data_IF_388600392027
#
_entry.id   IF_388600392027
#
_cell.length_a   1.000
_cell.length_b   1.000
_cell.length_c   1.000
_cell.angle_alpha   90.00
_cell.angle_beta   90.00
_cell.angle_gamma   90.00
#
_symmetry.space_group_name_H-M   'P 1'
#
loop_
_entity.id
_entity.type
_entity.pdbx_description
1 polymer ?
#
# COMPACT_ATOMS: atom_id res chain seq x y z
N UNK A 1 -22.35 -11.35 1.68
CA UNK A 1 -22.75 -12.37 1.18
C UNK A 1 -22.12 -13.39 1.96
N UNK A 2 -22.09 -14.00 3.14
CA UNK A 2 -21.44 -14.73 3.73
C UNK A 2 -21.57 -16.27 3.04
N UNK A 3 -20.34 -16.82 2.85
CA UNK A 3 -19.67 -17.95 2.54
C UNK A 3 -19.20 -18.70 4.11
N UNK A 4 -20.15 -19.87 4.31
CA UNK A 4 -19.29 -20.81 5.46
C UNK A 4 -18.76 -21.32 4.79
N UNK A 5 -17.71 -21.89 5.53
CA UNK A 5 -16.70 -23.07 4.92
C UNK A 5 -16.84 -23.85 6.02
N UNK A 6 -17.48 -25.35 5.27
CA UNK A 6 -17.83 -26.58 6.35
C UNK A 6 -16.59 -27.40 6.37
N UNK A 7 -15.86 -27.64 7.02
CA UNK A 7 -15.52 -28.17 7.74
C UNK A 7 -16.08 -29.84 7.84
N UNK A 8 -16.05 -30.62 6.58
CA UNK A 8 -16.77 -32.01 6.84
C UNK A 8 -15.83 -33.16 7.40
N UNK A 9 -16.59 -33.73 8.68
CA UNK A 9 -15.95 -34.93 9.43
C UNK A 9 -16.51 -35.79 9.29
N UNK A 10 -15.81 -36.88 7.92
CA UNK A 10 -15.98 -38.19 7.60
C UNK A 10 -16.24 -38.95 9.00
N UNK A 11 -17.68 -39.56 9.24
CA UNK A 11 -17.92 -41.10 10.07
C UNK A 11 -18.36 -41.80 9.29
N UNK A 12 -17.85 -43.01 8.96
CA UNK A 12 -18.35 -44.17 8.25
C UNK A 12 -19.26 -45.12 9.58
N UNK A 13 -20.79 -44.80 8.66
CA UNK A 13 -21.70 -45.62 9.80
C UNK A 13 -22.17 -46.86 8.40
N UNK A 14 -21.27 -48.07 8.98
CA UNK A 14 -22.04 -49.15 8.62
C UNK A 14 -23.37 -49.85 8.92
N UNK A 15 -24.41 -49.93 7.14
CA UNK A 15 -25.91 -50.18 7.55
C UNK A 15 -25.99 -51.66 7.37
N UNK A 16 -26.45 -52.24 8.12
CA UNK A 16 -26.84 -54.23 8.03
C UNK A 16 -28.39 -53.51 7.62
N UNK A 17 -28.90 -54.39 6.57
CA UNK A 17 -30.18 -54.15 6.09
C UNK A 17 -31.37 -54.97 7.13
N UNK A 18 -32.74 -54.54 7.45
CA UNK A 18 -33.92 -55.56 7.78
C UNK A 18 -34.48 -55.64 6.58
N UNK A 19 -34.76 -57.41 6.53
CA UNK A 19 -35.86 -57.36 5.62
C UNK A 19 -37.30 -57.77 6.39
N UNK A 20 -38.29 -57.49 5.47
CA UNK A 20 -39.51 -57.50 5.33
C UNK A 20 -40.20 -58.94 5.86
N UNK A 21 -41.29 -59.24 6.45
CA UNK A 21 -41.82 -60.08 6.76
C UNK A 21 -43.67 -59.95 7.08
N UNK A 22 -44.36 -60.33 5.69
CA UNK A 22 -45.71 -60.66 6.10
C UNK A 22 -46.25 -61.18 6.98
N UNK A 23 -48.01 -60.42 7.02
CA UNK A 23 -48.81 -60.59 8.08
C UNK A 23 -49.56 -61.78 7.54
N UNK A 24 -50.02 -62.81 8.90
CA UNK A 24 -51.11 -63.81 8.47
C UNK A 24 -52.37 -63.64 9.36
N UNK A 25 -53.29 -64.30 8.75
CA UNK A 25 -54.71 -64.38 8.85
C UNK A 25 -55.02 -64.70 10.10
N UNK A 26 -56.55 -64.24 10.65
CA UNK A 26 -57.77 -64.69 11.70
C UNK A 26 -58.22 -66.11 11.41
N UNK A 27 -58.13 -66.89 12.57
CA UNK A 27 -58.76 -67.88 12.89
C UNK A 27 -59.68 -67.89 13.55
N UNK A 28 -61.05 -68.76 13.45
CA UNK A 28 -62.34 -68.65 14.09
C UNK A 28 -62.30 -69.58 15.31
N UNK A 29 -63.87 -69.35 16.35
CA UNK A 29 -63.70 -69.35 17.84
C UNK A 29 -63.89 -71.02 17.64
N UNK A 30 -63.56 -71.27 19.06
CA UNK A 30 -63.83 -72.76 19.63
C UNK A 30 -63.99 -73.00 21.41
N UNK A 31 -64.45 -73.81 21.84
CA UNK A 31 -65.63 -73.67 23.09
C UNK A 31 -64.98 -73.55 24.47
N UNK A 32 -65.56 -72.78 25.47
CA UNK A 32 -65.64 -72.38 26.46
C UNK A 32 -65.14 -73.95 27.11
N UNK A 33 -64.50 -73.92 28.25
CA UNK A 33 -63.47 -74.85 29.27
C UNK A 33 -64.65 -74.10 30.69
N UNK A 34 -64.73 -74.68 31.68
CA UNK A 34 -65.19 -74.30 32.98
C UNK A 34 -64.64 -73.54 33.78
N UNK A 35 -64.60 -72.91 35.15
CA UNK A 35 -64.66 -71.93 35.63
C UNK A 35 -63.41 -72.52 36.79
N UNK A 36 -62.44 -71.60 37.29
CA UNK A 36 -61.49 -71.60 37.51
C UNK A 36 -61.19 -71.46 39.00
N UNK A 37 -60.80 -72.24 40.19
CA UNK A 37 -60.37 -72.60 41.47
C UNK A 37 -59.40 -71.00 41.48
N UNK A 38 -59.86 -70.70 43.06
CA UNK A 38 -59.40 -69.21 43.13
C UNK A 38 -57.82 -69.23 43.12
N UNK A 39 -56.87 -68.86 42.34
CA UNK A 39 -55.55 -68.72 42.29
C UNK A 39 -55.13 -67.97 43.38
N UNK A 40 -53.78 -68.03 44.36
CA UNK A 40 -53.13 -67.46 44.88
C UNK A 40 -52.64 -66.06 44.64
N UNK A 41 -52.09 -65.08 44.58
CA UNK A 41 -51.44 -64.38 44.11
C UNK A 41 -49.78 -64.38 44.06
N UNK A 42 -49.72 -64.12 42.69
CA UNK A 42 -48.12 -64.37 42.43
C UNK A 42 -47.47 -62.99 42.85
N UNK A 43 -46.65 -63.61 43.18
CA UNK A 43 -45.57 -62.11 43.63
C UNK A 43 -45.08 -61.15 42.39
N UNK A 44 -45.15 -60.10 42.55
CA UNK A 44 -45.08 -59.33 41.78
C UNK A 44 -43.38 -59.30 41.38
N UNK A 45 -42.83 -59.17 40.27
CA UNK A 45 -41.19 -59.45 40.07
C UNK A 45 -40.79 -58.28 40.92
N UNK A 46 -40.33 -58.18 41.54
CA UNK A 46 -39.37 -56.97 42.31
C UNK A 46 -39.12 -55.82 40.59
N UNK A 47 -39.41 -54.67 40.85
CA UNK A 47 -38.52 -53.24 39.86
C UNK A 47 -37.44 -53.61 39.32
N UNK A 48 -37.48 -53.78 38.43
CA UNK A 48 -35.49 -54.19 37.69
C UNK A 48 -34.84 -52.68 37.82
N UNK A 49 -33.93 -52.59 38.63
CA UNK A 49 -33.61 -51.61 39.16
C UNK A 49 -33.32 -50.36 37.36
N UNK A 50 -33.24 -49.55 38.50
CA UNK A 50 -33.52 -48.60 36.85
C UNK A 50 -31.82 -48.22 37.02
N UNK A 51 -31.62 -48.33 35.30
CA UNK A 51 -30.53 -48.33 34.65
C UNK A 51 -30.13 -46.70 35.37
N UNK A 52 -29.21 -46.60 36.16
CA UNK A 52 -28.12 -44.95 36.24
C UNK A 52 -27.84 -44.51 34.72
N UNK A 53 -28.59 -43.55 34.42
CA UNK A 53 -28.23 -42.96 33.54
C UNK A 53 -26.46 -42.63 33.76
N UNK A 54 -25.61 -42.54 32.37
CA UNK A 54 -24.35 -42.09 32.61
C UNK A 54 -24.41 -40.97 31.50
N UNK A 55 -23.47 -40.07 32.11
CA UNK A 55 -23.20 -38.70 31.30
C UNK A 55 -22.06 -39.18 30.20
N UNK A 56 -21.77 -38.75 29.39
CA UNK A 56 -20.85 -39.12 28.24
C UNK A 56 -21.02 -37.46 27.45
N UNK A 57 -19.52 -36.92 28.08
CA UNK A 57 -19.18 -35.37 26.86
C UNK A 57 -18.22 -35.85 25.93
N UNK A 58 -18.20 -34.71 25.32
CA UNK A 58 -17.76 -35.01 23.69
C UNK A 58 -17.25 -33.82 22.82
N UNK A 59 -16.14 -33.91 22.75
CA UNK A 59 -16.08 -32.40 21.57
C UNK A 59 -16.89 -32.36 20.55
N UNK A 60 -17.26 -31.22 20.21
CA UNK A 60 -18.37 -30.67 18.91
C UNK A 60 -18.17 -30.44 18.60
N UNK A 61 -17.33 -29.51 18.49
CA UNK A 61 -17.13 -28.27 17.25
C UNK A 61 -15.65 -27.16 18.19
N UNK A 62 -14.55 -27.24 17.34
CA UNK A 62 -13.79 -25.90 17.61
C UNK A 62 -14.10 -24.87 16.54
N UNK A 63 -13.55 -23.93 16.98
CA UNK A 63 -14.15 -22.58 16.59
C UNK A 63 -13.14 -21.39 17.16
N UNK A 64 -12.44 -21.01 14.96
CA UNK A 64 -11.88 -20.27 15.30
C UNK A 64 -11.85 -19.13 16.34
N UNK A 65 -11.83 -18.27 17.15
CA UNK A 65 -12.40 -17.44 17.86
C UNK A 65 -11.35 -15.68 17.55
N UNK A 66 -10.03 -16.20 17.52
CA UNK A 66 -9.37 -14.94 17.04
C UNK A 66 -8.28 -15.09 16.79
N UNK A 67 -7.35 -14.53 15.80
CA UNK A 67 -6.23 -14.30 15.23
C UNK A 67 -5.26 -13.12 15.08
N UNK A 68 -4.12 -13.11 15.24
CA UNK A 68 -3.13 -11.99 15.52
C UNK A 68 -3.54 -10.53 14.76
N UNK A 69 -3.77 -11.22 13.02
CA UNK A 69 -3.79 -10.35 12.27
C UNK A 69 -5.02 -10.12 11.49
N UNK A 70 -6.37 -11.02 11.87
CA UNK A 70 -7.63 -10.52 11.74
C UNK A 70 -7.93 -11.36 10.53
N UNK A 71 -7.23 -12.39 9.60
CA UNK A 71 -7.20 -13.01 8.67
C UNK A 71 -7.81 -13.97 8.66
N UNK A 72 -8.33 -14.56 9.65
CA UNK A 72 -8.80 -15.98 9.82
C UNK A 72 -7.96 -17.26 9.11
N UNK A 73 -7.12 -17.25 9.11
CA UNK A 73 -6.13 -18.14 8.86
C UNK A 73 -5.28 -18.36 10.12
N UNK A 74 -4.73 -19.41 10.30
CA UNK A 74 -3.36 -19.58 11.52
C UNK A 74 -2.47 -20.03 10.42
N UNK A 75 -1.40 -19.29 10.96
CA UNK A 75 0.27 -19.11 10.76
C UNK A 75 1.07 -18.95 11.68
N UNK A 76 2.50 -19.05 11.32
CA UNK A 76 3.16 -18.82 11.95
C UNK A 76 3.88 -17.69 12.64
N UNK A 77 4.10 -17.52 13.53
CA UNK A 77 3.78 -16.39 14.28
C UNK A 77 2.81 -15.91 15.18
N UNK A 78 1.62 -15.98 14.86
CA UNK A 78 0.69 -15.65 15.63
C UNK A 78 -0.07 -16.21 16.52
N UNK A 79 -0.48 -15.34 17.24
CA UNK A 79 -1.63 -15.16 18.43
C UNK A 79 -2.81 -15.94 18.18
N UNK A 80 -3.08 -17.34 18.36
CA UNK A 80 -4.44 -18.31 18.15
C UNK A 80 -5.49 -18.19 19.32
N UNK A 81 -6.91 -17.79 19.23
CA UNK A 81 -7.50 -18.15 20.03
C UNK A 81 -8.80 -18.94 19.19
N UNK A 82 -8.88 -19.89 20.19
CA UNK A 82 -9.68 -21.11 19.86
C UNK A 82 -11.18 -20.95 21.14
N UNK A 83 -12.40 -21.05 20.82
CA UNK A 83 -13.40 -21.31 21.41
C UNK A 83 -13.72 -22.80 21.27
N UNK A 84 -13.96 -23.51 21.79
CA UNK A 84 -14.35 -25.20 21.98
C UNK A 84 -15.01 -25.31 22.33
N UNK A 85 -16.52 -25.87 21.95
CA UNK A 85 -18.11 -26.68 22.35
C UNK A 85 -17.64 -28.12 23.08
N UNK A 86 -18.22 -28.33 23.54
CA UNK A 86 -18.83 -29.61 24.46
C UNK A 86 -19.96 -30.07 23.83
N UNK A 87 -20.72 -30.86 24.15
CA UNK A 87 -21.61 -31.88 24.13
C UNK A 87 -21.59 -32.92 24.96
N UNK A 88 -23.41 -32.81 25.76
CA UNK A 88 -23.70 -33.94 26.44
C UNK A 88 -24.28 -34.79 25.93
N UNK A 89 -23.99 -36.20 25.19
CA UNK A 89 -24.72 -37.27 24.55
C UNK A 89 -25.08 -38.24 25.17
N UNK A 90 -24.70 -38.36 26.51
CA UNK A 90 -24.66 -39.03 27.65
C UNK A 90 -26.62 -39.15 27.92
N UNK A 91 -26.84 -40.44 28.98
CA UNK A 91 -28.43 -40.40 29.35
C UNK A 91 -28.56 -39.78 30.53
N UNK A 92 -27.78 -39.06 31.11
CA UNK A 92 -27.84 -38.43 32.10
C UNK A 92 -27.39 -36.88 32.40
N UNK A 93 -27.25 -35.84 32.97
CA UNK A 93 -26.74 -34.57 33.28
C UNK A 93 -25.32 -34.78 34.20
N UNK A 94 -24.30 -34.07 33.30
CA UNK A 94 -23.35 -33.88 34.20
C UNK A 94 -23.28 -32.64 34.62
N UNK A 95 -22.49 -32.62 35.95
CA UNK A 95 -22.36 -31.24 36.81
C UNK A 95 -20.71 -30.90 36.98
N UNK A 96 -20.74 -29.50 37.14
CA UNK A 96 -19.17 -29.37 37.36
C UNK A 96 -18.10 -29.59 35.96
N UNK A 97 -18.82 -29.71 34.61
CA UNK A 97 -17.88 -29.72 33.69
C UNK A 97 -16.74 -28.81 33.33
N UNK A 98 -15.62 -29.41 33.27
CA UNK A 98 -14.74 -28.70 33.03
C UNK A 98 -13.49 -29.55 32.06
N UNK A 99 -12.80 -28.52 31.04
CA UNK A 99 -11.76 -29.09 30.05
C UNK A 99 -10.43 -28.71 30.53
N UNK A 100 -9.65 -29.40 30.31
CA UNK A 100 -8.24 -29.22 30.43
C UNK A 100 -7.18 -29.27 29.00
N UNK A 101 -6.84 -28.23 28.06
CA UNK A 101 -6.05 -28.37 27.18
C UNK A 101 -4.66 -28.60 27.51
N UNK A 102 -4.16 -29.24 26.12
CA UNK A 102 -2.50 -29.51 26.40
C UNK A 102 -2.43 -30.21 24.81
N UNK A 103 -0.91 -29.48 24.87
CA UNK A 103 -0.44 -29.98 23.81
C UNK A 103 1.41 -30.19 23.57
N UNK A 104 1.81 -30.93 23.13
CA UNK A 104 3.51 -31.44 23.20
C UNK A 104 4.20 -31.06 21.87
N UNK A 105 3.14 -30.10 21.03
CA UNK A 105 4.06 -29.45 19.82
C UNK A 105 5.31 -28.32 20.52
N UNK A 106 5.97 -28.25 20.00
CA UNK A 106 7.60 -27.43 19.85
C UNK A 106 6.75 -26.34 19.48
N UNK A 107 5.82 -26.71 18.35
CA UNK A 107 5.90 -25.58 17.40
C UNK A 107 4.73 -24.17 17.94
N UNK A 108 4.32 -24.52 19.23
CA UNK A 108 3.42 -23.89 20.36
C UNK A 108 4.57 -23.04 21.03
N UNK A 109 4.21 -21.72 21.55
CA UNK A 109 4.66 -20.71 22.79
C UNK A 109 3.31 -20.15 23.12
N UNK A 110 3.76 -19.93 24.77
CA UNK A 110 2.72 -19.11 25.19
C UNK A 110 0.93 -20.06 25.47
N UNK A 111 1.00 -21.10 25.42
CA UNK A 111 -0.25 -21.87 25.59
C UNK A 111 -1.09 -21.56 27.23
N UNK A 112 -2.13 -21.89 26.65
CA UNK A 112 -2.98 -20.84 28.32
C UNK A 112 -4.24 -21.22 27.56
N UNK A 113 -5.22 -21.56 29.22
CA UNK A 113 -5.10 -21.53 30.11
C UNK A 113 -4.48 -22.37 30.30
N UNK A 114 -3.63 -22.64 31.89
CA UNK A 114 -3.40 -23.86 32.04
C UNK A 114 -3.87 -24.45 33.14
N UNK A 115 -4.62 -23.74 33.47
CA UNK A 115 -6.06 -24.28 34.44
C UNK A 115 -6.98 -24.34 33.84
N UNK A 116 -8.28 -25.55 34.59
CA UNK A 116 -9.29 -26.32 33.43
C UNK A 116 -9.97 -25.36 33.62
N UNK A 117 -10.55 -25.23 32.41
CA UNK A 117 -11.88 -24.53 31.89
C UNK A 117 -13.57 -24.30 32.08
N UNK A 118 -14.00 -23.97 33.05
CA UNK A 118 -15.22 -24.27 33.40
C UNK A 118 -16.32 -24.10 32.25
N UNK A 119 -16.96 -25.24 31.74
CA UNK A 119 -18.26 -25.53 31.03
C UNK A 119 -19.38 -25.52 31.93
N UNK A 120 -19.75 -25.90 33.48
CA UNK A 120 -20.57 -25.91 34.17
C UNK A 120 -21.17 -27.06 33.79
N UNK A 121 -22.86 -27.24 34.92
CA UNK A 121 -23.51 -28.28 34.09
C UNK A 121 -24.41 -28.32 33.08
N UNK A 122 -24.07 -29.54 32.26
CA UNK A 122 -24.80 -30.08 30.91
C UNK A 122 -26.03 -30.82 31.28
N UNK A 123 -27.34 -30.66 30.92
CA UNK A 123 -28.27 -31.77 30.28
C UNK A 123 -27.90 -32.23 29.67
N UNK A 124 -28.41 -33.60 29.39
CA UNK A 124 -28.45 -34.57 28.11
C UNK A 124 -28.85 -33.63 26.74
N UNK A 125 -28.15 -33.81 26.29
CA UNK A 125 -28.16 -33.25 24.49
C UNK A 125 -27.40 -31.93 24.36
N UNK A 126 -27.11 -30.86 25.76
CA UNK A 126 -26.51 -29.80 25.53
C UNK A 126 -25.24 -29.51 25.54
N UNK A 127 -25.13 -28.71 23.93
CA UNK A 127 -23.81 -28.11 23.71
C UNK A 127 -23.62 -26.78 24.60
N UNK A 128 -22.20 -26.67 24.88
CA UNK A 128 -21.76 -25.49 25.81
C UNK A 128 -20.39 -24.92 25.13
N UNK A 129 -20.12 -24.11 25.47
CA UNK A 129 -18.90 -22.81 25.42
C UNK A 129 -18.28 -23.02 26.43
N UNK A 130 -17.13 -22.27 27.03
CA UNK A 130 -16.49 -21.68 28.23
C UNK A 130 -17.80 -20.92 28.99
N UNK A 131 -17.81 -21.48 30.41
CA UNK A 131 -19.02 -21.08 31.17
C UNK A 131 -19.77 -20.70 30.79
N UNK A 132 -20.61 -21.48 29.87
CA UNK A 132 -21.54 -21.73 29.11
C UNK A 132 -22.25 -19.85 28.70
N UNK A 133 -21.21 -19.64 28.18
CA UNK A 133 -21.43 -18.41 27.26
C UNK A 133 -21.90 -18.48 25.91
N UNK A 134 -21.98 -17.67 24.67
CA UNK A 134 -22.45 -17.82 23.51
C UNK A 134 -20.90 -18.38 22.94
N UNK A 135 -21.03 -18.60 21.53
CA UNK A 135 -20.13 -19.34 20.71
C UNK A 135 -18.75 -17.98 20.47
N UNK A 136 -19.35 -16.63 20.51
CA UNK A 136 -18.42 -15.52 20.10
C UNK A 136 -18.30 -15.05 21.36
N UNK A 137 -18.75 -15.48 22.46
CA UNK A 137 -18.64 -14.69 23.72
C UNK A 137 -16.92 -14.61 24.77
N UNK A 138 -16.00 -15.72 23.98
CA UNK A 138 -14.78 -16.18 25.09
C UNK A 138 -14.69 -16.80 23.77
N UNK A 139 -12.98 -16.82 24.17
CA UNK A 139 -12.04 -17.98 24.45
C UNK A 139 -11.89 -19.17 25.20
N UNK A 140 -11.70 -20.45 24.71
CA UNK A 140 -11.52 -21.59 25.80
C UNK A 140 -9.45 -22.27 25.92
N UNK A 141 -9.12 -21.66 24.76
CA UNK A 141 -7.80 -22.22 24.67
C UNK A 141 -6.67 -21.24 23.85
N UNK A 142 -5.77 -20.42 24.06
CA UNK A 142 -5.18 -19.31 23.10
C UNK A 142 -3.34 -19.84 23.24
N UNK A 143 -2.63 -19.59 22.12
CA UNK A 143 -1.88 -20.35 22.29
C UNK A 143 -0.85 -19.04 21.09
N UNK A 144 0.46 -18.86 20.72
CA UNK A 144 1.10 -18.60 19.73
C UNK A 144 1.81 -19.52 18.74
N UNK A 145 1.67 -19.46 17.51
CA UNK A 145 2.81 -20.32 16.64
C UNK A 145 3.89 -19.88 16.40
N UNK A 146 4.45 -20.91 16.50
CA UNK A 146 6.41 -20.04 16.74
C UNK A 146 6.84 -20.03 15.09
N UNK A 147 7.32 -18.80 14.97
CA UNK A 147 8.16 -18.38 13.63
C UNK A 147 9.03 -19.33 12.65
N UNK A 148 8.88 -20.67 13.33
CA UNK A 148 10.04 -21.90 12.57
C UNK A 148 8.94 -22.29 12.09
N UNK A 149 7.61 -22.71 12.82
CA UNK A 149 6.81 -23.73 12.71
C UNK A 149 6.73 -23.66 10.61
N UNK A 150 6.95 -25.00 10.08
CA UNK A 150 6.37 -25.23 8.85
C UNK A 150 5.14 -25.48 8.39
N UNK A 151 5.05 -24.67 7.23
CA UNK A 151 3.31 -24.66 6.37
C UNK A 151 3.17 -26.20 6.42
N UNK A 152 1.77 -26.63 6.61
CA UNK A 152 1.22 -27.53 6.34
C UNK A 152 1.27 -28.65 7.61
N UNK A 153 1.99 -27.63 9.20
CA UNK A 153 2.12 -28.65 10.21
C UNK A 153 0.59 -28.47 10.82
N UNK A 154 0.24 -29.70 11.26
CA UNK A 154 -0.75 -30.22 12.28
C UNK A 154 -0.46 -29.98 13.78
N UNK A 155 -0.97 -29.31 14.36
CA UNK A 155 -0.90 -29.11 15.97
C UNK A 155 -2.15 -29.80 16.47
N UNK A 156 -1.50 -30.59 17.31
CA UNK A 156 -2.45 -31.37 17.63
C UNK A 156 -2.64 -30.71 19.21
N UNK A 157 -4.03 -30.49 19.88
CA UNK A 157 -4.56 -30.05 21.24
C UNK A 157 -5.25 -31.25 21.91
N UNK A 158 -4.89 -31.64 22.95
CA UNK A 158 -5.40 -32.75 23.97
C UNK A 158 -6.44 -32.09 24.45
N UNK A 159 -7.61 -32.51 25.19
CA UNK A 159 -8.47 -31.92 25.32
C UNK A 159 -9.25 -33.32 26.61
N UNK A 160 -8.46 -32.92 27.97
CA UNK A 160 -9.34 -34.26 29.16
C UNK A 160 -10.74 -33.15 29.74
N UNK A 161 -11.64 -33.52 29.45
CA UNK A 161 -12.73 -33.02 30.18
C UNK A 161 -13.20 -33.76 31.46
N UNK A 162 -13.90 -33.34 32.62
CA UNK A 162 -13.87 -33.77 33.44
C UNK A 162 -15.32 -33.58 34.55
N UNK A 163 -15.67 -34.15 35.25
CA UNK A 163 -17.00 -33.92 36.18
C UNK A 163 -16.97 -34.28 37.40
N UNK A 164 -15.62 -34.31 37.96
CA UNK A 164 -15.20 -34.86 39.32
C UNK A 164 -15.22 -36.38 39.28
N UNK A 165 -16.06 -37.40 39.05
CA UNK A 165 -16.57 -38.43 38.76
C UNK A 165 -15.52 -38.88 37.27
N UNK A 166 -16.20 -38.60 36.56
CA UNK A 166 -15.87 -39.17 34.92
C UNK A 166 -14.92 -38.24 34.09
N UNK A 167 -14.05 -39.29 33.60
CA UNK A 167 -13.35 -37.96 32.51
C UNK A 167 -13.74 -38.72 30.91
N UNK A 168 -13.31 -37.88 29.95
CA UNK A 168 -13.67 -38.27 29.01
C UNK A 168 -12.44 -37.53 27.91
N UNK A 169 -11.61 -37.77 27.48
CA UNK A 169 -10.95 -37.55 26.03
C UNK A 169 -10.83 -37.23 24.55
N UNK A 170 -10.71 -36.33 23.73
CA UNK A 170 -11.08 -35.98 23.05
C UNK A 170 -9.27 -35.20 22.43
N UNK A 171 -9.22 -35.43 20.98
CA UNK A 171 -7.87 -34.23 20.42
C UNK A 171 -8.39 -33.80 19.28
N UNK A 172 -7.97 -32.54 18.93
CA UNK A 172 -8.45 -32.25 17.72
C UNK A 172 -7.00 -31.36 17.12
N UNK A 173 -6.84 -30.86 16.02
CA UNK A 173 -5.51 -30.59 15.51
C UNK A 173 -6.27 -29.15 14.69
N UNK A 174 -5.47 -28.38 14.55
CA UNK A 174 -5.02 -27.17 14.19
C UNK A 174 -3.86 -27.17 13.11
N UNK A 175 -3.94 -27.00 11.56
CA UNK A 175 -3.53 -26.49 10.66
C UNK A 175 -2.86 -25.46 10.74
N UNK A 176 -1.33 -25.30 10.41
CA UNK A 176 -0.71 -24.14 9.94
C UNK A 176 -0.78 -24.13 8.51
N UNK A 177 -1.38 -22.61 8.47
CA UNK A 177 -1.40 -22.89 6.90
C UNK A 177 0.13 -21.74 6.23
N UNK A 178 0.27 -21.70 4.89
CA UNK A 178 1.36 -21.13 4.76
C UNK A 178 1.20 -19.37 4.81
N UNK A 179 2.03 -18.57 5.21
CA UNK A 179 1.92 -17.60 5.04
C UNK A 179 2.38 -17.29 3.28
N UNK A 180 1.06 -16.84 2.66
CA UNK A 180 0.76 -16.51 1.23
C UNK A 180 0.85 -15.12 1.27
N UNK A 181 1.69 -14.57 1.74
CA UNK A 181 1.87 -13.07 1.87
C UNK A 181 3.26 -13.15 0.31
N UNK A 182 2.97 -11.96 -0.71
CA UNK A 182 4.01 -12.01 -1.62
C UNK A 182 3.72 -9.99 -1.72
N UNK A 183 4.99 -9.40 -1.35
CA UNK A 183 5.13 -7.99 -1.42
C UNK A 183 6.12 -7.67 -2.72
N UNK A 184 5.65 -6.87 -3.51
CA UNK A 184 6.27 -6.44 -4.81
C UNK A 184 5.87 -4.50 -4.52
N UNK A 185 6.51 -4.22 -5.49
CA UNK A 185 6.32 -2.63 -5.80
C UNK A 185 4.68 -2.85 -7.04
N UNK A 186 4.30 -1.78 -6.47
CA UNK A 186 2.83 -1.18 -6.86
C UNK A 186 2.78 -0.06 -7.76
N UNK A 187 3.31 1.10 -7.55
CA UNK A 187 3.13 2.04 -8.25
C UNK A 187 3.92 3.62 -7.44
N UNK A 188 5.07 4.18 -7.42
CA UNK A 188 5.49 5.63 -7.52
C UNK A 188 4.23 7.04 -7.88
N UNK A 189 5.02 7.41 -6.62
CA UNK A 189 4.48 8.94 -7.03
C UNK A 189 5.13 9.96 -6.82
N UNK A 190 5.52 11.15 -7.81
CA UNK A 190 6.40 12.01 -7.44
C UNK A 190 5.42 12.97 -6.57
N UNK A 191 6.29 12.83 -5.51
CA UNK A 191 5.44 13.77 -4.56
C UNK A 191 6.30 15.43 -4.46
N UNK A 192 7.78 15.08 -4.98
CA UNK A 192 7.95 16.84 -5.20
C UNK A 192 9.03 16.69 -6.64
N UNK A 193 9.27 17.02 -7.61
CA UNK A 193 10.40 17.80 -8.01
C UNK A 193 10.54 19.65 -8.45
N UNK A 194 11.87 20.34 -8.59
CA UNK A 194 12.02 21.60 -8.16
C UNK A 194 11.27 22.08 -9.05
N UNK A 195 10.76 21.95 -10.38
CA UNK A 195 10.06 22.31 -11.25
C UNK A 195 8.60 22.25 -11.35
N UNK A 196 8.00 21.50 -10.28
CA UNK A 196 7.04 21.01 -10.14
C UNK A 196 5.53 20.59 -11.43
N UNK A 197 6.42 19.85 -12.66
CA UNK A 197 6.01 19.34 -13.87
C UNK A 197 5.49 18.05 -13.85
N UNK A 198 5.94 16.64 -12.13
CA UNK A 198 5.80 15.96 -12.07
C UNK A 198 6.33 14.84 -12.88
N UNK A 199 7.44 15.49 -13.76
CA UNK A 199 8.43 14.82 -14.13
C UNK A 199 9.84 14.67 -13.82
N UNK A 200 10.68 13.51 -14.09
CA UNK A 200 12.36 13.53 -13.78
C UNK A 200 12.67 14.38 -14.25
N UNK A 201 13.25 15.03 -14.32
CA UNK A 201 13.86 16.10 -15.11
C UNK A 201 15.47 16.35 -15.14
N UNK A 202 16.73 16.50 -16.39
CA UNK A 202 18.07 16.60 -15.67
C UNK A 202 18.13 17.87 -14.86
N UNK A 203 19.01 17.93 -13.80
CA UNK A 203 19.54 18.83 -12.68
C UNK A 203 18.60 19.30 -11.70
N UNK A 204 17.51 18.44 -11.17
CA UNK A 204 16.65 18.14 -10.71
C UNK A 204 16.28 17.10 -9.53
N UNK A 205 15.98 17.60 -8.42
CA UNK A 205 15.97 17.14 -6.97
C UNK A 205 14.92 16.47 -7.05
N UNK A 206 14.03 15.03 -6.96
CA UNK A 206 13.24 14.36 -6.96
C UNK A 206 12.80 13.80 -5.73
N UNK A 207 11.62 13.70 -4.99
CA UNK A 207 11.03 12.52 -3.88
C UNK A 207 10.10 12.00 -4.23
N UNK A 208 10.25 10.85 -4.29
CA UNK A 208 9.10 9.81 -4.29
C UNK A 208 8.66 8.92 -3.38
N UNK A 209 7.05 8.83 -3.68
CA UNK A 209 6.59 8.11 -2.72
C UNK A 209 6.54 6.74 -3.48
N UNK A 210 6.59 5.55 -2.82
CA UNK A 210 6.39 3.83 -3.31
C UNK A 210 5.27 3.34 -2.82
N UNK A 211 4.24 3.13 -3.46
CA UNK A 211 3.09 1.91 -2.89
C UNK A 211 3.77 0.79 -2.92
N UNK A 212 3.99 -0.09 -2.40
CA UNK A 212 4.08 -1.50 -2.12
C UNK A 212 2.55 -2.57 -2.36
N UNK A 213 2.86 -3.74 -3.22
CA UNK A 213 1.41 -4.23 -2.91
C UNK A 213 1.78 -5.55 -2.24
N UNK A 214 0.70 -6.32 -1.58
CA UNK A 214 0.66 -7.58 -1.22
C UNK A 214 -0.06 -8.36 -2.37
N UNK A 215 0.34 -9.01 -3.00
CA UNK A 215 -0.64 -10.08 -3.82
C UNK A 215 -0.54 -11.66 -3.97
N UNK A 216 -0.52 -11.68 -2.55
CA UNK A 216 -0.72 -13.23 -1.81
C UNK A 216 -2.47 -12.74 -1.21
N UNK A 217 -2.55 -13.65 -0.53
CA UNK A 217 -4.26 -13.79 -0.03
C UNK A 217 -4.12 -13.35 1.93
N UNK A 218 -2.74 -13.64 2.57
CA UNK A 218 -2.56 -13.35 4.11
C UNK A 218 -1.78 -11.99 4.54
N UNK A 219 -1.98 -11.58 5.36
CA UNK A 219 -1.78 -10.36 5.78
C UNK A 219 0.07 -10.41 5.72
N UNK A 220 0.80 -9.80 5.62
CA UNK A 220 2.12 -9.49 5.76
C UNK A 220 2.72 -7.97 6.89
N UNK A 221 2.96 -8.82 8.33
CA UNK A 221 3.22 -8.00 9.19
C UNK A 221 4.30 -6.88 9.10
N UNK A 222 4.41 -5.39 9.77
CA UNK A 222 5.37 -5.02 10.15
C UNK A 222 6.34 -4.07 8.98
N UNK A 223 5.81 -5.04 7.38
CA UNK A 223 6.45 -4.93 5.97
C UNK A 223 7.48 -3.46 6.25
N UNK A 224 9.00 -3.37 6.06
CA UNK A 224 10.01 -2.87 5.64
C UNK A 224 10.46 -2.51 4.15
N UNK A 225 10.85 -1.49 3.59
CA UNK A 225 11.51 -1.34 2.74
C UNK A 225 12.75 -1.04 2.68
N UNK A 226 13.77 -1.31 1.72
CA UNK A 226 14.78 -0.33 1.75
C UNK A 226 15.00 0.11 0.12
N UNK A 227 15.61 1.28 -0.16
CA UNK A 227 16.01 1.63 -2.00
C UNK A 227 17.33 1.68 -2.18
N UNK A 228 17.47 0.98 -3.26
CA UNK A 228 18.72 1.49 -3.61
C UNK A 228 19.33 1.66 -5.12
N UNK A 229 19.32 3.35 -5.22
CA UNK A 229 19.69 3.53 -7.32
C UNK A 229 21.23 3.24 -7.23
N UNK A 230 21.28 2.63 -8.46
CA UNK A 230 22.62 2.54 -8.75
C UNK A 230 22.75 2.78 -10.35
N UNK A 231 23.02 4.56 -10.50
CA UNK A 231 23.11 4.89 -11.48
C UNK A 231 24.34 5.96 -11.37
N UNK A 232 25.30 5.99 -12.72
CA UNK A 232 25.95 7.18 -12.74
C UNK A 232 25.34 8.35 -12.80
N UNK A 233 24.11 8.56 -12.87
CA UNK A 233 23.70 9.88 -13.53
C UNK A 233 23.26 10.28 -12.48
N UNK A 234 22.88 9.97 -11.13
CA UNK A 234 22.13 10.37 -9.60
C UNK A 234 23.25 10.44 -8.92
N UNK A 235 23.04 11.67 -7.83
CA UNK A 235 23.74 12.01 -6.82
C UNK A 235 22.86 12.58 -5.84
N UNK A 236 23.30 12.48 -4.11
CA UNK A 236 22.70 13.08 -3.31
C UNK A 236 21.22 12.34 -3.03
N UNK A 237 21.68 10.66 -3.00
CA UNK A 237 20.70 9.85 -2.79
C UNK A 237 20.31 9.33 -0.93
N UNK A 238 19.17 10.07 -0.60
CA UNK A 238 18.45 10.02 0.52
C UNK A 238 17.56 8.69 0.61
N UNK A 239 17.63 7.46 1.10
CA UNK A 239 16.88 6.52 0.93
C UNK A 239 16.71 5.76 2.20
N UNK A 240 15.81 6.07 3.74
CA UNK A 240 16.10 5.89 5.01
C UNK A 240 15.18 4.26 4.88
N UNK A 241 15.31 3.38 5.40
CA UNK A 241 14.64 2.36 5.60
C UNK A 241 12.80 3.10 6.07
N UNK A 242 11.73 2.72 5.00
CA UNK A 242 10.36 2.86 4.97
C UNK A 242 9.80 1.48 5.77
N UNK A 243 8.95 2.30 6.84
CA UNK A 243 7.85 1.27 7.31
C UNK A 243 6.51 1.33 6.41
N UNK A 244 5.85 0.37 6.22
CA UNK A 244 4.97 0.46 5.53
C UNK A 244 3.89 -0.44 6.20
N UNK A 245 4.45 -0.67 7.23
CA UNK A 245 3.51 -1.75 8.68
C UNK A 245 2.75 -3.05 8.11
N UNK A 246 1.07 -3.51 8.61
CA UNK A 246 0.32 -4.59 7.89
C UNK A 246 0.17 -4.50 6.08
N UNK A 247 0.35 -5.14 5.37
CA UNK A 247 -0.28 -4.91 4.25
C UNK A 247 -0.96 -6.16 4.54
N UNK A 248 -2.20 -6.18 4.28
CA UNK A 248 -3.28 -7.19 4.56
C UNK A 248 -3.17 -7.83 2.69
N UNK A 249 -4.08 -8.92 2.64
CA UNK A 249 -3.94 -9.73 1.32
C UNK A 249 -4.83 -9.37 0.19
N UNK A 250 -4.12 -9.05 -0.55
CA UNK A 250 -4.93 -8.09 -2.16
C UNK A 250 -4.79 -6.81 -1.79
N UNK A 251 -3.95 -5.93 -1.49
CA UNK A 251 -4.08 -4.71 -1.00
C UNK A 251 -2.64 -4.25 -1.83
N UNK A 252 -2.77 -2.91 -1.09
CA UNK A 252 -1.08 -2.07 -1.21
C UNK A 252 -1.66 -1.11 -0.38
N UNK A 253 -0.02 -0.32 -0.13
CA UNK A 253 0.31 0.82 0.73
C UNK A 253 1.22 1.54 0.43
N UNK A 254 0.92 2.81 0.94
CA UNK A 254 2.13 3.76 1.14
C UNK A 254 2.94 3.37 2.35
N UNK A 255 4.16 4.62 2.61
CA UNK A 255 4.74 4.47 3.63
C UNK A 255 3.76 4.90 4.58
N UNK A 256 3.81 4.05 5.93
CA UNK A 256 2.44 4.27 6.91
C UNK A 256 1.67 3.97 7.01
N UNK A 257 1.03 3.74 6.01
CA UNK A 257 -0.58 3.92 5.49
C UNK A 257 -0.74 5.07 5.03
N UNK A 258 -0.20 5.94 4.71
CA UNK A 258 -0.61 7.44 4.66
C UNK A 258 -0.80 7.14 3.32
N UNK A 259 -1.56 8.47 2.85
CA UNK A 259 -1.71 9.28 1.00
C UNK A 259 -0.57 9.14 0.82
N UNK A 260 -0.67 8.87 -0.93
CA UNK A 260 0.24 9.24 -1.61
C UNK A 260 1.23 10.55 -1.59
N UNK A 261 0.58 11.43 -1.26
CA UNK A 261 0.78 13.25 -1.22
C UNK A 261 1.62 12.89 0.42
N UNK A 262 1.41 12.17 1.52
CA UNK A 262 1.65 12.87 2.64
C UNK A 262 3.47 12.71 3.09
N UNK A 263 3.94 11.95 2.17
CA UNK A 263 5.32 11.16 2.91
C UNK A 263 5.80 10.91 1.36
N UNK A 264 7.48 10.84 1.33
CA UNK A 264 8.46 10.33 0.48
C UNK A 264 9.09 9.10 1.09
N UNK A 265 9.64 8.14 0.67
CA UNK A 265 10.86 6.57 0.78
C UNK A 265 11.96 7.04 -0.10
N UNK A 266 11.92 7.70 -0.54
CA UNK A 266 13.70 8.16 -1.21
C UNK A 266 13.20 9.45 -2.05
N UNK A 267 14.69 9.99 -1.92
CA UNK A 267 15.37 11.66 -2.67
C UNK A 267 16.43 11.28 -3.33
N UNK A 268 16.75 11.88 -4.09
CA UNK A 268 17.61 12.17 -5.01
C UNK A 268 17.80 13.10 -6.22
N UNK A 269 18.74 13.39 -7.00
CA UNK A 269 19.22 14.63 -7.62
C UNK A 269 19.66 14.11 -8.81
N UNK A 270 19.01 14.27 -10.22
CA UNK A 270 19.85 13.78 -11.27
C UNK A 270 20.46 14.92 -12.11
N UNK A 271 21.90 14.11 -12.22
CA UNK A 271 22.54 15.37 -12.87
C UNK A 271 22.33 15.94 -13.88
N UNK A 272 22.79 17.15 -14.42
CA UNK A 272 22.84 18.35 -15.16
C UNK A 272 22.91 17.95 -16.86
N UNK A 273 23.89 17.15 -16.75
CA UNK A 273 24.68 16.25 -18.01
C UNK A 273 24.10 14.87 -18.40
N UNK A 274 22.74 14.45 -17.55
CA UNK A 274 22.39 13.15 -17.73
C UNK A 274 21.30 13.50 -18.99
N UNK A 275 21.26 11.96 -20.23
CA UNK A 275 20.80 12.38 -21.65
C UNK A 275 19.38 12.16 -21.62
N UNK A 276 18.81 12.94 -22.00
CA UNK A 276 17.81 12.58 -22.55
C UNK A 276 16.95 11.12 -22.45
N UNK A 277 15.62 10.93 -21.75
CA UNK A 277 15.20 8.99 -21.81
C UNK A 277 16.39 8.30 -21.12
N UNK A 278 17.23 8.74 -20.28
CA UNK A 278 18.27 7.83 -19.52
C UNK A 278 17.09 7.36 -18.41
N UNK A 279 17.36 6.04 -18.25
CA UNK A 279 16.52 5.11 -17.48
C UNK A 279 16.87 4.90 -16.05
N UNK A 280 17.11 5.40 -15.11
CA UNK A 280 17.21 5.10 -13.64
C UNK A 280 16.84 4.11 -13.22
N UNK A 281 17.55 2.93 -12.71
CA UNK A 281 16.83 1.51 -11.85
C UNK A 281 17.06 2.15 -10.89
N UNK A 282 15.72 1.18 -9.61
CA UNK A 282 15.73 1.61 -8.26
C UNK A 282 15.08 0.02 -7.81
N UNK A 283 15.73 -0.11 -6.89
CA UNK A 283 15.89 -1.76 -6.44
C UNK A 283 15.27 -1.78 -5.04
N UNK A 284 14.93 -2.86 -4.51
CA UNK A 284 13.37 -2.62 -3.55
C UNK A 284 14.01 -3.93 -2.39
N UNK A 285 14.88 -3.62 -1.42
CA UNK A 285 14.79 -5.31 -0.85
C UNK A 285 13.40 -5.01 -0.03
N UNK A 286 12.79 -5.94 0.37
CA UNK A 286 11.83 -6.01 1.37
C UNK A 286 11.37 -6.82 2.55
N UNK A 287 11.19 -6.91 3.78
CA UNK A 287 11.31 -7.83 4.80
C UNK A 287 9.73 -7.69 5.29
N UNK A 288 9.68 -8.01 6.31
CA UNK A 288 8.50 -8.52 7.30
C UNK A 288 8.46 -8.62 8.12
N UNK A 289 7.80 -8.34 9.47
CA UNK A 289 8.09 -9.69 10.92
C UNK A 289 8.42 -10.70 11.05
N UNK A 290 8.44 -11.72 10.29
CA UNK A 290 8.54 -12.94 10.40
C UNK A 290 9.92 -13.47 9.12
N UNK A 291 10.51 -12.31 9.19
CA UNK A 291 11.93 -12.39 8.45
C UNK A 291 11.30 -13.19 7.09
N UNK A 292 10.65 -12.70 6.34
CA UNK A 292 10.09 -13.35 4.73
C UNK A 292 10.87 -12.00 4.31
N UNK A 293 11.62 -12.48 3.04
CA UNK A 293 12.12 -11.39 2.71
C UNK A 293 11.38 -11.33 0.43
N UNK A 294 11.63 -10.07 -0.22
CA UNK A 294 10.96 -10.45 -0.87
C UNK A 294 11.93 -9.00 -2.00
N UNK A 295 12.44 -9.53 -3.36
CA UNK A 295 12.81 -8.17 -3.96
C UNK A 295 11.83 -7.68 -5.37
N UNK A 296 12.00 -6.17 -5.46
CA UNK A 296 11.19 -5.67 -6.53
C UNK A 296 12.23 -4.90 -7.25
N UNK A 297 11.66 -4.01 -8.31
CA UNK A 297 12.65 -3.24 -8.57
C UNK A 297 11.26 -1.82 -9.56
N UNK A 298 11.63 -1.02 -9.95
CA UNK A 298 11.05 -0.10 -10.65
C UNK A 298 11.82 0.68 -11.25
N UNK A 299 11.62 1.45 -12.36
CA UNK A 299 12.38 2.52 -13.20
C UNK A 299 11.64 4.02 -13.13
N UNK A 300 12.75 4.78 -13.15
CA UNK A 300 11.88 6.49 -13.69
C UNK A 300 13.15 6.23 -14.81
N UNK A 301 12.10 7.26 -15.47
CA UNK A 301 12.87 7.49 -16.85
C UNK A 301 13.02 9.53 -16.87
N UNK A 302 14.48 9.58 -17.17
CA UNK A 302 14.73 11.10 -17.37
C UNK A 302 13.91 11.59 -18.63
N UNK A 303 13.27 12.96 -18.77
CA UNK A 303 12.65 13.54 -19.60
C UNK A 303 13.57 14.76 -20.16
N UNK A 304 13.58 15.43 -21.27
CA UNK A 304 14.32 16.88 -21.23
C UNK A 304 12.64 17.42 -20.20
N UNK A 305 13.51 19.09 -20.20
CA UNK A 305 12.30 19.57 -19.28
C UNK A 305 11.74 20.73 -20.63
N UNK A 306 10.06 20.41 -20.66
CA UNK A 306 9.15 21.16 -21.86
C UNK A 306 9.30 22.47 -21.49
N UNK A 307 10.49 23.21 -20.85
CA UNK A 307 10.43 24.87 -21.29
C UNK A 307 10.99 24.76 -22.62
N UNK A 308 10.59 25.90 -23.32
CA UNK A 308 11.18 26.26 -24.78
C UNK A 308 11.01 28.32 -24.39
N UNK A 309 12.63 28.47 -23.89
CA UNK A 309 12.59 30.22 -24.19
C UNK A 309 12.79 30.75 -25.28
N UNK A 310 12.11 31.61 -25.53
CA UNK A 310 12.22 32.70 -26.80
C UNK A 310 12.05 33.98 -26.77
N UNK A 311 12.27 34.76 -27.65
CA UNK A 311 12.16 36.21 -27.62
C UNK A 311 10.42 36.18 -27.94
N UNK A 312 10.12 37.35 -26.81
CA UNK A 312 8.54 38.17 -26.72
C UNK A 312 8.13 39.36 -27.04
N UNK A 313 9.47 39.75 -27.33
CA UNK A 313 9.11 41.98 -27.45
C UNK A 313 10.19 42.54 -26.79
N UNK A 314 10.55 43.56 -27.34
CA UNK A 314 11.00 44.69 -27.13
C UNK A 314 10.42 45.84 -26.50
N UNK A 315 11.08 46.59 -25.31
CA UNK A 315 10.66 48.41 -25.54
C UNK A 315 11.72 48.62 -25.40
N UNK A 316 11.77 50.46 -26.27
CA UNK A 316 12.96 51.12 -26.58
C UNK A 316 12.32 52.14 -25.01
N UNK A 317 13.08 52.04 -24.12
CA UNK A 317 13.18 53.21 -22.72
C UNK A 317 13.22 54.63 -23.22
N UNK A 318 11.94 55.35 -22.65
CA UNK A 318 11.96 56.67 -23.49
C UNK A 318 12.93 57.59 -22.62
N UNK A 319 13.54 58.32 -22.89
CA UNK A 319 14.54 59.16 -22.38
C UNK A 319 14.44 60.35 -23.62
N UNK A 320 15.66 61.70 -22.67
CA UNK A 320 15.70 62.59 -24.03
C UNK A 320 16.60 62.29 -24.75
N UNK A 321 17.30 61.11 -25.20
CA UNK A 321 17.47 60.69 -26.86
C UNK A 321 16.33 60.56 -27.65
N UNK A 322 15.37 59.64 -26.87
CA UNK A 322 14.57 58.70 -27.60
C UNK A 322 12.64 59.41 -26.64
N UNK A 323 12.64 60.31 -26.53
CA UNK A 323 11.33 60.69 -25.98
C UNK A 323 10.09 59.98 -26.90
N UNK A 324 10.01 59.95 -27.86
CA UNK A 324 8.68 59.08 -28.50
C UNK A 324 9.11 57.43 -27.83
N UNK A 325 10.05 56.55 -27.53
CA UNK A 325 10.56 55.25 -27.78
C UNK A 325 10.87 54.78 -29.21
N UNK A 326 11.23 55.28 -29.98
CA UNK A 326 11.80 55.33 -31.48
C UNK A 326 13.44 55.25 -31.15
N UNK A 327 13.88 53.94 -32.12
CA UNK A 327 15.15 54.06 -32.31
C UNK A 327 15.71 54.70 -33.51
N UNK A 328 16.74 55.90 -33.40
CA UNK A 328 16.72 57.39 -34.64
C UNK A 328 18.14 57.11 -34.71
N UNK A 329 18.34 57.61 -35.72
CA UNK A 329 19.87 57.65 -36.81
C UNK A 329 20.55 58.69 -35.74
N UNK A 330 21.86 58.33 -35.28
CA UNK A 330 22.64 59.47 -34.78
C UNK A 330 22.23 59.32 -32.56
N UNK A 331 21.44 58.45 -32.64
CA UNK A 331 21.00 58.94 -30.97
C UNK A 331 21.30 57.59 -30.72
N UNK A 332 21.69 57.97 -29.01
CA UNK A 332 21.55 56.56 -28.32
C UNK A 332 20.55 55.85 -27.97
N UNK A 333 20.14 54.70 -27.80
CA UNK A 333 18.96 53.86 -27.84
C UNK A 333 19.50 53.15 -26.35
N UNK A 334 18.42 52.70 -25.91
CA UNK A 334 18.39 52.17 -24.52
C UNK A 334 17.12 51.04 -24.53
N UNK A 335 17.25 50.05 -24.64
CA UNK A 335 16.25 48.59 -25.15
C UNK A 335 16.59 47.66 -24.02
N UNK A 336 15.05 47.42 -23.60
CA UNK A 336 14.83 46.40 -22.84
C UNK A 336 14.70 45.17 -23.44
N UNK A 337 14.67 43.85 -23.25
CA UNK A 337 13.97 42.93 -23.85
C UNK A 337 13.18 41.86 -23.20
N UNK A 338 11.94 41.47 -23.38
CA UNK A 338 11.31 40.69 -22.78
C UNK A 338 11.37 39.40 -23.29
N UNK A 339 11.85 37.68 -22.60
CA UNK A 339 11.83 36.77 -22.89
C UNK A 339 10.46 35.89 -22.55
N UNK A 340 9.89 34.66 -23.33
CA UNK A 340 8.61 33.88 -23.47
C UNK A 340 9.10 32.81 -22.82
N UNK A 341 8.22 31.58 -22.70
CA UNK A 341 8.43 30.52 -21.87
C UNK A 341 7.14 30.06 -22.70
N UNK A 342 7.43 29.36 -24.06
CA UNK A 342 6.08 28.80 -24.81
C UNK A 342 6.38 27.26 -24.07
N UNK A 343 6.58 26.99 -23.73
CA UNK A 343 7.11 24.93 -22.90
C UNK A 343 5.63 24.92 -21.80
N UNK A 344 5.75 24.02 -21.66
CA UNK A 344 4.82 23.10 -20.57
C UNK A 344 5.53 23.19 -19.22
N UNK A 345 7.04 23.37 -19.12
CA UNK A 345 7.67 23.37 -17.73
C UNK A 345 8.13 24.82 -17.34
N UNK A 346 8.37 25.15 -16.15
CA UNK A 346 9.07 26.43 -15.82
C UNK A 346 10.65 26.08 -16.45
N UNK A 347 10.61 27.96 -16.66
CA UNK A 347 12.87 27.69 -16.88
C UNK A 347 13.30 28.71 -15.24
N UNK A 348 14.55 28.01 -14.49
CA UNK A 348 15.21 28.62 -13.26
C UNK A 348 16.39 29.05 -13.86
N UNK A 349 16.94 30.59 -13.20
CA UNK A 349 17.70 30.83 -13.53
C UNK A 349 18.41 31.35 -14.60
N UNK A 350 17.46 31.68 -15.60
CA UNK A 350 17.49 31.74 -17.16
C UNK A 350 18.03 32.89 -17.11
N UNK A 351 19.16 32.90 -18.27
CA UNK A 351 20.62 33.94 -18.10
C UNK A 351 20.11 34.08 -19.99
N UNK A 352 20.56 35.23 -20.70
CA UNK A 352 20.30 35.58 -21.78
C UNK A 352 22.10 36.42 -22.51
N UNK A 353 22.42 36.60 -23.10
CA UNK A 353 23.06 37.56 -23.74
C UNK A 353 23.09 37.79 -25.27
N UNK A 354 22.93 39.02 -25.30
CA UNK A 354 22.69 39.53 -26.37
C UNK A 354 23.95 39.99 -27.32
N UNK A 355 23.92 39.98 -28.70
CA UNK A 355 25.34 40.22 -29.67
C UNK A 355 24.12 40.84 -30.78
N UNK A 356 24.99 41.56 -31.74
CA UNK A 356 24.86 42.07 -32.97
C UNK A 356 25.99 42.63 -33.56
N UNK A 357 25.97 42.04 -34.92
CA UNK A 357 27.33 42.59 -35.85
C UNK A 357 26.41 43.49 -36.88
N UNK A 358 25.73 44.30 -36.55
CA UNK A 358 24.85 45.20 -37.32
C UNK A 358 25.72 46.26 -37.98
N UNK A 359 26.07 46.64 -38.95
CA UNK A 359 27.25 48.11 -39.25
C UNK A 359 26.75 49.22 -38.70
N UNK A 360 25.18 49.34 -38.28
CA UNK A 360 24.43 50.40 -38.14
C UNK A 360 24.89 51.32 -36.89
N UNK A 361 25.34 49.89 -35.91
CA UNK A 361 25.47 50.18 -34.47
C UNK A 361 27.30 50.28 -33.76
N UNK A 362 27.07 51.46 -33.66
CA UNK A 362 27.98 51.76 -32.94
C UNK A 362 28.33 52.14 -30.76
N UNK A 363 29.41 52.15 -30.33
CA UNK A 363 29.29 52.02 -28.79
C UNK A 363 28.40 50.84 -28.61
N UNK A 364 28.32 49.82 -28.85
CA UNK A 364 27.73 48.45 -28.26
C UNK A 364 28.32 48.14 -27.35
N UNK A 365 27.78 48.10 -26.30
CA UNK A 365 28.67 47.84 -24.84
C UNK A 365 27.30 46.06 -24.68
N UNK A 366 28.13 45.16 -24.43
CA UNK A 366 27.87 43.67 -24.67
C UNK A 366 27.92 43.88 -22.83
N UNK A 367 26.43 44.00 -22.63
CA UNK A 367 26.06 43.45 -20.97
C UNK A 367 26.61 41.87 -20.90
N UNK A 368 27.20 41.46 -19.54
CA UNK A 368 27.29 40.34 -19.42
C UNK A 368 26.29 39.62 -19.24
N UNK A 369 25.63 38.35 -19.37
CA UNK A 369 24.03 37.42 -19.68
C UNK A 369 23.70 38.46 -18.40
N UNK A 370 22.21 38.23 -18.47
CA UNK A 370 21.48 39.12 -17.89
C UNK A 370 20.19 37.95 -17.88
N UNK A 371 20.50 38.41 -16.06
CA UNK A 371 19.45 37.28 -15.45
C UNK A 371 17.57 37.84 -15.68
N UNK A 372 17.37 36.77 -16.04
CA UNK A 372 15.67 36.66 -15.89
C UNK A 372 14.54 35.74 -14.85
N UNK A 373 16.14 35.50 -14.11
CA UNK A 373 15.17 34.38 -13.10
C UNK A 373 14.79 33.47 -13.26
N UNK A 374 13.32 32.91 -12.74
CA UNK A 374 12.16 32.06 -13.14
C UNK A 374 11.04 32.56 -14.72
N UNK A 375 11.44 31.78 -15.49
CA UNK A 375 9.87 31.94 -16.23
C UNK A 375 9.08 30.90 -16.43
N UNK A 376 8.34 31.25 -15.70
CA UNK A 376 6.82 30.23 -15.63
C UNK A 376 6.57 29.96 -16.95
N UNK A 377 6.11 28.56 -16.84
CA UNK A 377 5.13 27.82 -18.57
C UNK A 377 4.44 28.99 -18.52
N UNK A 378 4.30 29.23 -20.08
CA UNK A 378 3.09 29.90 -20.87
C UNK A 378 3.16 31.52 -20.38
N UNK A 379 4.21 32.08 -19.78
CA UNK A 379 4.54 33.55 -19.19
C UNK A 379 5.65 34.11 -20.44
N UNK A 380 5.38 35.21 -19.87
CA UNK A 380 6.74 35.98 -20.29
C UNK A 380 7.63 36.74 -19.10
N UNK A 381 8.58 36.89 -18.94
CA UNK A 381 9.52 37.85 -18.19
C UNK A 381 10.26 38.86 -18.76
N UNK A 382 10.57 39.93 -18.08
CA UNK A 382 11.24 41.21 -18.13
C UNK A 382 13.17 41.28 -17.45
N UNK A 383 13.21 41.71 -17.44
CA UNK A 383 14.56 41.41 -16.98
C UNK A 383 14.83 41.40 -15.35
N UNK A 384 15.18 40.59 -14.73
CA UNK A 384 14.63 40.78 -13.25
C UNK A 384 13.50 40.30 -12.63
N UNK A 385 12.58 40.38 -13.30
CA UNK A 385 11.14 40.03 -13.30
C UNK A 385 10.13 41.94 -12.83
N UNK A 386 10.96 42.67 -13.72
CA UNK A 386 10.75 44.10 -13.19
C UNK A 386 10.14 44.46 -14.60
N UNK A 387 9.48 46.00 -14.32
CA UNK A 387 8.84 46.58 -15.56
C UNK A 387 9.75 46.72 -16.17
N UNK A 388 9.40 47.09 -17.70
CA UNK A 388 9.38 46.89 -19.09
C UNK A 388 10.37 48.46 -19.09
N UNK A 389 9.90 49.40 -18.39
CA UNK A 389 10.46 50.76 -18.16
C UNK A 389 11.80 50.90 -17.89
N UNK A 390 12.11 49.72 -16.05
CA UNK A 390 13.18 50.01 -15.61
C UNK A 390 14.87 50.21 -16.03
N UNK A 391 15.18 49.04 -16.51
CA UNK A 391 16.41 48.66 -16.98
C UNK A 391 16.72 47.66 -18.46
N UNK A 392 17.49 49.35 -18.97
CA UNK A 392 18.05 48.40 -20.24
C UNK A 392 19.03 47.35 -20.48
N UNK A 393 18.64 46.23 -21.01
CA UNK A 393 19.73 44.82 -21.43
C UNK A 393 20.72 45.58 -22.88
N UNK A 394 20.20 46.25 -23.65
CA UNK A 394 21.03 46.58 -24.97
C UNK A 394 21.30 47.86 -24.57
N UNK A 395 22.32 48.58 -25.15
CA UNK A 395 22.96 50.45 -25.20
C UNK A 395 23.49 50.44 -26.24
N UNK A 396 23.34 51.14 -27.19
CA UNK A 396 23.80 51.36 -27.88
C UNK A 396 23.84 52.30 -29.04
N UNK A 397 24.93 53.36 -29.96
CA UNK A 397 24.59 54.35 -30.33
C UNK A 397 24.34 53.70 -31.69
N UNK A 398 23.33 54.61 -32.68
CA UNK A 398 22.61 54.02 -34.34
C UNK A 398 23.84 55.49 -34.95
N UNK A 399 24.49 54.33 -35.89
CA UNK A 399 25.55 55.30 -36.93
C UNK A 399 24.54 56.44 -37.61
N UNK A 400 24.66 57.71 -37.67
CA UNK A 400 24.47 58.56 -38.38
C UNK A 400 23.37 58.26 -39.88
N UNK A 401 24.55 58.13 -40.45
CA UNK A 401 24.89 57.45 -42.02
C UNK A 401 23.60 56.15 -42.06
N UNK A 402 23.22 55.33 -41.13
CA UNK A 402 22.42 54.46 -41.44
C UNK A 402 20.90 54.64 -42.10
N UNK A 403 20.97 53.86 -43.47
CA UNK A 403 19.74 54.49 -43.93
C UNK A 403 18.40 53.83 -43.00
N UNK A 404 17.04 55.15 -43.20
CA UNK A 404 15.99 55.03 -42.80
C UNK A 404 15.35 53.86 -43.57
N UNK A 405 14.42 53.29 -42.37
CA UNK A 405 13.90 51.72 -42.31
C UNK A 405 15.21 50.55 -42.23
N UNK A 406 16.00 50.84 -42.16
CA UNK A 406 17.56 49.43 -41.97
C UNK A 406 16.70 48.99 -40.24
N UNK A 407 17.00 47.89 -40.57
CA UNK A 407 17.03 46.86 -39.29
C UNK A 407 18.54 46.58 -38.69
N UNK A 408 18.40 46.68 -37.58
CA UNK A 408 19.40 46.05 -36.63
C UNK A 408 19.16 44.40 -36.10
N UNK A 409 19.85 43.35 -36.36
CA UNK A 409 19.77 42.17 -35.65
C UNK A 409 20.29 41.91 -34.79
N UNK A 410 19.75 41.32 -33.93
CA UNK A 410 20.16 41.27 -31.97
C UNK A 410 19.93 39.46 -31.95
N UNK A 411 20.83 38.90 -31.87
CA UNK A 411 20.88 37.27 -31.81
C UNK A 411 20.86 37.39 -30.14
N UNK A 412 19.99 36.14 -29.67
CA UNK A 412 20.07 35.84 -28.05
C UNK A 412 20.32 34.44 -27.90
N UNK A 413 21.23 34.27 -26.96
CA UNK A 413 21.95 33.09 -26.49
C UNK A 413 21.70 32.90 -24.92
N UNK A 414 20.70 31.81 -24.88
CA UNK A 414 19.63 31.46 -23.50
C UNK A 414 19.53 30.74 -22.96
N UNK A 415 20.58 30.32 -21.86
CA UNK A 415 20.30 29.68 -21.09
C UNK A 415 19.86 29.34 -19.58
N UNK A 416 19.74 28.24 -19.08
CA UNK A 416 19.12 27.71 -17.28
C UNK A 416 19.76 27.21 -16.76
N UNK A 417 19.20 27.01 -15.54
CA UNK A 417 19.88 26.19 -14.27
C UNK A 417 20.10 24.57 -14.80
N UNK A 418 19.13 24.36 -15.34
CA UNK A 418 19.03 22.88 -15.79
C UNK A 418 20.11 22.65 -17.01
N UNK A 419 21.01 23.08 -17.29
CA UNK A 419 21.45 23.11 -18.71
C UNK A 419 20.96 23.21 -19.75
N UNK A 420 19.77 23.77 -20.33
CA UNK A 420 18.98 23.97 -21.16
C UNK A 420 19.75 24.67 -21.86
N UNK A 421 19.49 25.18 -23.16
CA UNK A 421 20.02 26.40 -24.33
C UNK A 421 18.78 26.48 -25.40
N UNK A 422 19.14 27.73 -25.44
CA UNK A 422 17.98 28.21 -26.97
C UNK A 422 18.63 29.57 -27.85
N UNK A 423 18.39 29.68 -28.90
CA UNK A 423 18.77 30.52 -29.43
C UNK A 423 17.65 30.94 -30.15
N UNK A 424 17.42 33.10 -30.48
CA UNK A 424 16.71 33.12 -30.91
C UNK A 424 17.23 34.38 -31.43
N UNK A 425 16.12 35.01 -32.39
CA UNK A 425 16.95 36.33 -33.11
C UNK A 425 15.79 37.27 -33.09
N UNK A 426 15.44 38.72 -32.78
CA UNK A 426 14.67 39.78 -33.33
C UNK A 426 15.38 40.88 -33.85
N UNK A 427 14.66 42.05 -34.72
CA UNK A 427 15.02 43.31 -35.34
C UNK A 427 14.99 44.20 -34.63
N UNK A 428 15.39 45.40 -34.71
CA UNK A 428 14.84 46.31 -34.35
C UNK A 428 15.07 47.35 -35.54
N UNK A 429 13.76 48.34 -35.84
CA UNK A 429 14.33 48.82 -36.97
C UNK A 429 14.67 50.24 -36.51
N UNK A 430 15.05 50.36 -37.30
CA UNK A 430 15.84 52.55 -37.45
C UNK A 430 14.68 53.15 -37.80
N UNK A 431 13.84 54.17 -37.17
CA UNK A 431 13.00 54.87 -37.90
C UNK A 431 13.78 56.47 -38.25
N UNK A 432 13.41 57.36 -38.72
CA UNK A 432 13.14 58.85 -38.91
C UNK A 432 13.48 59.55 -38.64
N UNK A 433 13.98 61.13 -38.19
CA UNK A 433 13.06 61.87 -37.14
C UNK A 433 12.06 62.65 -37.87
N UNK A 434 11.46 62.53 -37.54
CA UNK A 434 10.25 63.03 -38.41
C UNK A 434 10.65 64.70 -38.15
N UNK A 435 10.94 65.26 -39.09
CA UNK A 435 11.16 66.57 -39.32
C UNK A 435 9.80 67.51 -38.92
N UNK A 436 10.18 68.31 -37.92
CA UNK A 436 8.63 68.94 -37.64
C UNK A 436 8.38 70.29 -38.47
#
# INVERSE_FOLDING_TARGET
MKKYLLISLLASFICIACKEKEQPQKPTPSPTPPAPTPEQPIPQPDPKPKEEGKATIVLQEVYLYADSNNDKHISKGEKVRLNVALKNTGTATATDVKATFSTNSTYVIDFHPTTPVLYGTMPIGMTAYKGQGEKDSDYAVGFTVSNTTPAGTLIPINVLMTNGNDSWQATFTVTVEALDATIGFHEYYIKEDDNNDKEVNKGERIKLNVALKNSGSSTAQDVKATFTINSAYVTNVNAPEASYRNIAGNSSAYKYKLSKESDYVLSFEVKRDTPNNTVIPIQIAITDAFNNQWQADFQVVVKATAAHIAFAEYYVIKDIETPDGKVLRGKKAKVNVALKNTGSSEARKVKATFTTNSPYVIDYNSTPAISYDIIRAHTTAWQEGLPKTYKAVLNFTVDANAPAGATIPINIAIVDDYGNSWNDSFNIRIEDHEDD
#
